data_IF_366644609979
#
_entry.id   IF_366644609979
#
_cell.length_a   1.000
_cell.length_b   1.000
_cell.length_c   1.000
_cell.angle_alpha   90.00
_cell.angle_beta   90.00
_cell.angle_gamma   90.00
#
_symmetry.space_group_name_H-M   'P 1'
#
loop_
_entity.id
_entity.type
_entity.pdbx_description
1 polymer ?
#
# COMPACT_ATOMS: atom_id res chain seq x y z
N UNK A 1 -15.16 12.97 -2.85
CA UNK A 1 -13.62 12.54 -2.95
C UNK A 1 -13.82 12.00 -1.30
N UNK A 2 -13.18 10.98 -0.84
CA UNK A 2 -12.99 10.10 -0.33
C UNK A 2 -11.37 9.41 0.49
N UNK A 3 -11.28 9.38 1.69
CA UNK A 3 -10.11 8.67 2.13
C UNK A 3 -10.36 7.19 2.56
N UNK A 4 -10.26 5.96 2.28
CA UNK A 4 -10.18 5.12 2.65
C UNK A 4 -8.69 3.93 3.15
N UNK A 5 -9.18 3.18 4.05
CA UNK A 5 -7.86 2.37 4.47
C UNK A 5 -8.23 0.76 4.23
N UNK A 6 -7.66 0.32 3.49
CA UNK A 6 -7.76 -1.01 2.70
C UNK A 6 -6.63 -2.15 3.03
N UNK A 7 -6.56 -3.55 3.13
CA UNK A 7 -5.77 -4.65 2.94
C UNK A 7 -5.39 -4.28 1.64
N UNK A 8 -4.13 -3.88 1.05
CA UNK A 8 -3.69 -3.87 -0.59
C UNK A 8 -3.09 -5.33 -0.82
N UNK A 9 -3.25 -6.60 0.01
CA UNK A 9 -2.91 -7.36 -0.03
C UNK A 9 -4.54 -8.34 -0.93
N UNK A 10 -5.54 -8.13 -0.96
CA UNK A 10 -6.71 -8.39 -1.24
C UNK A 10 -7.86 -7.82 -1.64
N UNK A 11 -7.75 -5.89 -1.46
CA UNK A 11 -8.85 -5.23 -1.51
C UNK A 11 -8.53 -4.81 -3.10
N UNK A 12 -9.48 -4.91 -4.18
CA UNK A 12 -9.22 -4.50 -5.26
C UNK A 12 -9.18 -3.27 -5.98
N UNK A 13 -8.99 -2.08 -4.97
CA UNK A 13 -9.19 -1.02 -5.44
C UNK A 13 -7.20 -0.59 -5.05
N UNK A 14 -6.42 -1.46 -4.38
CA UNK A 14 -5.24 -1.37 -4.91
C UNK A 14 -4.65 -1.84 -5.97
N UNK A 15 -4.87 -3.11 -6.52
CA UNK A 15 -4.53 -3.59 -7.87
C UNK A 15 -5.05 -2.71 -9.08
N UNK A 16 -6.66 -1.90 -9.04
CA UNK A 16 -6.83 -1.18 -10.03
C UNK A 16 -5.85 0.17 -10.06
N UNK A 17 -5.21 0.29 -8.68
CA UNK A 17 -4.16 1.98 -8.90
C UNK A 17 -2.87 0.99 -9.14
N UNK A 18 -2.06 -0.11 -9.04
CA UNK A 18 -1.05 -0.56 -9.76
C UNK A 18 -1.35 -0.83 -11.20
N UNK A 19 -2.58 -1.05 -11.52
CA UNK A 19 -2.68 -1.31 -13.06
C UNK A 19 -2.88 -0.02 -13.87
N UNK A 20 -2.74 1.19 -13.00
CA UNK A 20 -3.25 2.10 -13.86
C UNK A 20 -2.28 3.02 -13.77
N UNK A 21 -1.19 3.09 -12.99
CA UNK A 21 0.24 4.23 -12.45
C UNK A 21 1.22 3.21 -13.06
N UNK A 22 2.57 4.17 -13.02
CA UNK A 22 3.60 3.32 -12.64
C UNK A 22 4.00 2.98 -11.87
N UNK A 23 3.87 1.80 -11.99
CA UNK A 23 4.46 0.85 -10.67
C UNK A 23 5.35 -0.44 -10.71
N UNK A 24 6.18 -1.18 -9.94
CA UNK A 24 7.00 -2.27 -10.01
C UNK A 24 6.86 -3.35 -8.86
N UNK A 25 7.52 -3.81 -9.25
CA UNK A 25 7.55 -5.39 -8.18
C UNK A 25 7.10 -4.99 -6.60
N UNK A 26 7.32 -3.47 -5.56
CA UNK A 26 7.34 -3.23 -4.67
C UNK A 26 5.90 -2.99 -4.10
N UNK A 27 5.04 -2.84 -5.32
CA UNK A 27 3.46 -1.97 -5.40
C UNK A 27 2.25 -3.58 -5.39
N UNK A 28 2.80 -4.52 -5.81
CA UNK A 28 2.14 -5.54 -6.26
C UNK A 28 1.59 -6.50 -4.93
N UNK A 29 0.43 -6.17 -4.78
CA UNK A 29 0.05 -7.07 -3.98
C UNK A 29 0.70 -8.39 -3.67
N UNK A 30 0.84 -9.40 -4.63
CA UNK A 30 1.71 -10.74 -4.52
C UNK A 30 3.40 -10.21 -3.24
N UNK A 31 4.09 -9.21 -3.83
CA UNK A 31 5.07 -8.76 -2.87
C UNK A 31 4.45 -9.04 -1.60
N UNK A 32 3.89 -7.46 -0.83
CA UNK A 32 2.99 -7.39 0.09
C UNK A 32 2.77 -8.58 1.38
N UNK A 33 2.42 -9.98 0.32
CA UNK A 33 1.77 -10.73 0.67
C UNK A 33 3.01 -11.85 1.42
N UNK A 34 4.26 -11.68 0.56
CA UNK A 34 5.58 -12.19 0.79
C UNK A 34 6.28 -11.82 2.21
N UNK A 35 5.90 -10.52 2.08
CA UNK A 35 6.29 -9.88 3.51
C UNK A 35 5.70 -9.37 4.60
N UNK A 36 4.39 -9.62 4.72
CA UNK A 36 3.35 -9.77 5.66
C UNK A 36 3.54 -11.77 6.05
N UNK A 37 3.59 -12.30 5.62
CA UNK A 37 4.01 -13.94 5.89
C UNK A 37 5.05 -14.02 6.49
N UNK A 38 6.02 -13.48 5.92
CA UNK A 38 7.33 -14.27 6.15
C UNK A 38 7.86 -13.05 7.36
N UNK A 39 7.34 -11.58 8.00
CA UNK A 39 8.05 -10.65 8.46
C UNK A 39 6.69 -10.59 9.44
N UNK A 40 5.89 -10.84 9.27
CA UNK A 40 4.08 -10.61 10.23
C UNK A 40 4.13 -8.88 10.38
N UNK A 41 3.93 -8.51 9.08
CA UNK A 41 3.81 -6.91 9.10
C UNK A 41 2.96 -6.39 8.55
N UNK A 42 1.98 -5.66 9.80
CA UNK A 42 0.86 -5.11 9.59
C UNK A 42 1.17 -4.20 8.15
N UNK A 43 0.51 -4.42 6.84
CA UNK A 43 0.42 -3.90 5.77
C UNK A 43 -0.80 -3.00 5.66
N UNK A 44 -1.20 -1.66 5.56
CA UNK A 44 -2.29 -1.34 4.96
C UNK A 44 -1.75 0.04 3.91
N UNK A 45 -2.91 0.45 3.33
CA UNK A 45 -3.34 1.35 2.27
C UNK A 45 -4.00 2.30 2.72
N UNK A 46 -3.76 4.00 2.57
CA UNK A 46 -4.63 4.44 2.04
C UNK A 46 -4.80 5.05 0.51
N UNK A 47 -6.28 4.81 0.05
CA UNK A 47 -6.61 4.96 -1.35
C UNK A 47 -7.69 6.69 -1.21
N UNK A 48 -7.03 7.40 -2.17
CA UNK A 48 -8.38 8.68 -2.29
C UNK A 48 -9.27 7.69 -3.41
N UNK A 49 -10.58 7.64 -3.22
CA UNK A 49 -11.57 7.60 -4.34
C UNK A 49 -12.32 9.00 -4.86
N UNK A 50 -12.79 9.11 -5.80
CA UNK A 50 -13.64 10.11 -6.38
C UNK A 50 -14.74 10.12 -5.64
N UNK A 51 -15.55 11.17 -6.70
CA UNK A 51 -16.87 10.84 -6.42
C UNK A 51 -17.89 9.76 -6.78
N UNK A 52 -17.32 8.89 -7.96
CA UNK A 52 -17.69 7.92 -8.85
C UNK A 52 -17.07 6.21 -8.21
N UNK A 53 -16.66 6.46 -6.63
CA UNK A 53 -15.83 5.32 -5.92
C UNK A 53 -14.70 4.93 -6.70
N UNK A 54 -14.35 5.53 -7.56
CA UNK A 54 -13.13 5.37 -8.46
C UNK A 54 -11.98 5.22 -7.73
N UNK A 55 -10.66 4.57 -7.58
CA UNK A 55 -9.46 4.76 -6.67
C UNK A 55 -8.56 5.40 -7.64
N UNK A 56 -8.16 6.83 -7.39
CA UNK A 56 -7.53 7.94 -7.90
C UNK A 56 -5.76 7.95 -7.77
N UNK A 57 -5.92 7.76 -6.15
CA UNK A 57 -4.29 7.02 -5.92
C UNK A 57 -3.96 6.55 -4.77
N UNK A 58 -2.71 6.36 -3.82
CA UNK A 58 -2.86 5.50 -3.06
C UNK A 58 -1.37 5.26 -2.54
N UNK A 59 -1.21 5.19 -0.81
CA UNK A 59 0.31 4.42 -0.78
C UNK A 59 0.03 3.09 0.43
N UNK A 60 0.66 2.64 0.09
CA UNK A 60 1.02 1.38 1.11
C UNK A 60 1.80 1.73 2.31
N UNK A 61 1.81 1.29 3.57
CA UNK A 61 2.44 1.71 4.69
C UNK A 61 2.06 0.24 5.47
N UNK A 62 3.18 0.34 6.37
CA UNK A 62 3.64 0.03 7.50
C UNK A 62 3.34 0.03 8.42
N UNK A 63 2.85 0.07 10.01
CA UNK A 63 3.39 0.41 10.93
C UNK A 63 4.66 -0.67 11.44
N UNK A 64 5.49 -0.34 12.28
CA UNK A 64 6.72 -1.02 12.57
C UNK A 64 6.71 -0.91 14.13
N UNK A 65 6.54 -1.70 14.67
CA UNK A 65 6.71 -1.77 16.51
C UNK A 65 7.81 -2.43 17.07
N UNK A 66 8.78 -1.93 17.50
CA UNK A 66 10.36 -2.39 17.50
C UNK A 66 11.11 -2.49 18.72
N UNK A 67 12.24 -2.30 18.90
CA UNK A 67 12.63 -1.85 20.06
C UNK A 67 13.07 -1.01 19.72
N UNK A 68 12.58 0.20 18.82
CA UNK A 68 12.93 1.74 18.67
C UNK A 68 11.55 2.09 18.92
N UNK A 69 11.33 3.60 18.70
CA UNK A 69 9.96 3.98 18.64
C UNK A 69 9.17 3.68 17.44
N UNK A 70 7.71 3.46 18.16
CA UNK A 70 6.86 3.11 17.04
C UNK A 70 6.76 3.96 15.26
N UNK A 71 6.73 3.88 14.30
CA UNK A 71 7.03 4.88 13.29
C UNK A 71 6.18 4.07 12.34
N UNK A 72 5.44 4.91 11.39
CA UNK A 72 5.45 4.82 9.85
C UNK A 72 5.80 4.69 8.86
N UNK A 73 5.97 3.73 7.57
CA UNK A 73 7.35 3.69 6.81
C UNK A 73 6.11 2.94 5.73
N UNK A 74 6.75 3.63 3.82
CA UNK A 74 6.17 3.48 3.05
C UNK A 74 5.80 1.63 2.74
N UNK A 75 6.93 0.59 2.93
CA UNK A 75 7.02 -0.14 2.78
C UNK A 75 8.11 -0.82 2.95
N UNK A 76 8.35 -1.72 3.75
CA UNK A 76 9.75 -2.32 4.26
C UNK A 76 10.35 -3.30 2.93
N UNK A 77 11.20 -3.05 2.44
CA UNK A 77 12.42 -4.32 2.08
C UNK A 77 11.49 -3.99 0.14
N UNK A 78 11.75 -2.49 0.15
CA UNK A 78 11.57 -1.83 -0.86
C UNK A 78 12.66 -1.37 -1.52
N UNK A 79 13.31 -0.68 -2.69
CA UNK A 79 14.55 0.26 -2.93
C UNK A 79 13.63 1.83 -2.39
N UNK A 80 11.98 2.04 -3.29
CA UNK A 80 11.54 3.04 -3.19
C UNK A 80 9.96 2.38 -3.37
N UNK A 81 8.94 2.29 -2.45
CA UNK A 81 7.58 2.48 -2.59
C UNK A 81 6.46 3.63 -2.79
N UNK A 82 6.71 4.41 -3.89
CA UNK A 82 5.79 5.72 -3.83
C UNK A 82 4.78 5.51 -3.72
N UNK A 83 3.91 6.96 -3.82
CA UNK A 83 2.41 6.96 -3.86
C UNK A 83 2.46 6.23 -5.28
N UNK A 84 1.40 6.22 -5.60
CA UNK A 84 0.64 5.78 -6.90
C UNK A 84 -0.33 7.12 -6.74
N UNK A 85 0.40 7.95 -7.51
CA UNK A 85 -0.80 9.38 -8.44
C UNK A 85 -0.05 9.43 -9.48
N UNK A 86 -0.77 10.43 -10.35
CA UNK A 86 -0.27 11.31 -11.93
C UNK A 86 0.14 12.92 -11.41
#
# INVERSE_FOLDING_TARGET
>A
MSIICIDPQTDPCWRRLVERHKSDVFHAPEWMRVLARTYDFDIQALVMLDETDEPRSGIAYCQIEDMRSPRIVSLPFSDFCDPLVT
#
